data_IF_471444179109
#
_entry.id   IF_471444179109
#
_cell.length_a   1.000
_cell.length_b   1.000
_cell.length_c   1.000
_cell.angle_alpha   90.00
_cell.angle_beta   90.00
_cell.angle_gamma   90.00
#
_symmetry.space_group_name_H-M   'P 1'
#
loop_
_entity.id
_entity.type
_entity.pdbx_description
1 polymer ?
#
# COMPACT_ATOMS: atom_id res chain seq x y z
N UNK A 1 -3.73 -7.55 4.69
CA UNK A 1 -3.86 -6.63 5.48
C UNK A 1 -3.46 -6.06 6.77
N UNK A 2 -3.18 -7.34 7.94
CA UNK A 2 -2.63 -6.95 9.32
C UNK A 2 -1.23 -6.34 8.97
N UNK A 3 -0.36 -6.97 8.57
CA UNK A 3 0.81 -6.52 8.54
C UNK A 3 0.66 -5.01 8.08
N UNK A 4 0.22 -4.69 7.02
CA UNK A 4 0.09 -3.04 6.59
C UNK A 4 0.31 -2.20 8.30
N UNK A 5 -1.55 -2.51 8.94
CA UNK A 5 -2.17 -2.02 10.00
C UNK A 5 -0.77 -1.82 11.33
N UNK A 6 -0.09 -3.17 11.54
CA UNK A 6 1.13 -3.17 12.48
C UNK A 6 1.89 -1.89 11.98
N UNK A 7 2.77 -2.15 10.66
CA UNK A 7 3.39 -1.40 10.37
C UNK A 7 3.00 0.55 10.53
N UNK A 8 1.78 0.47 10.33
CA UNK A 8 1.43 1.75 10.53
C UNK A 8 1.39 2.16 11.62
N UNK A 9 0.92 1.18 12.78
CA UNK A 9 1.17 1.39 14.41
C UNK A 9 2.49 1.86 14.72
N UNK A 10 3.29 1.30 14.23
CA UNK A 10 5.08 0.99 14.23
C UNK A 10 5.37 2.51 14.14
N UNK A 11 4.96 3.25 13.28
CA UNK A 11 5.30 4.01 12.64
C UNK A 11 4.90 5.30 13.51
N UNK A 12 3.54 5.47 13.76
CA UNK A 12 2.87 6.06 14.35
C UNK A 12 3.74 6.09 15.91
N UNK A 13 3.70 5.12 16.59
CA UNK A 13 4.63 4.60 18.06
C UNK A 13 5.92 5.81 17.94
N UNK A 14 6.50 5.76 16.76
CA UNK A 14 7.71 6.40 16.61
C UNK A 14 7.10 8.17 16.57
N UNK A 15 6.43 8.21 15.97
CA UNK A 15 6.11 9.75 15.87
C UNK A 15 5.58 9.59 17.36
N UNK A 16 4.56 9.90 18.19
CA UNK A 16 4.34 9.84 19.46
C UNK A 16 5.86 9.90 20.23
N UNK A 17 6.89 9.20 20.25
CA UNK A 17 7.90 9.04 20.94
C UNK A 17 8.80 10.22 20.19
N UNK A 18 8.69 10.98 19.28
CA UNK A 18 8.97 12.32 18.78
C UNK A 18 8.66 13.37 19.49
N UNK A 19 7.42 13.48 19.88
CA UNK A 19 6.34 14.33 20.24
C UNK A 19 7.09 14.64 22.11
N UNK A 20 7.13 13.00 22.68
CA UNK A 20 7.51 12.81 23.74
C UNK A 20 9.16 13.46 23.71
N UNK A 21 9.66 12.88 23.42
CA UNK A 21 10.79 14.25 23.35
C UNK A 21 11.11 15.05 22.86
N UNK A 22 10.43 16.05 21.95
CA UNK A 22 10.31 17.67 22.29
C UNK A 22 9.63 18.00 23.44
N UNK A 23 9.03 17.22 24.30
CA UNK A 23 8.11 17.66 25.37
C UNK A 23 9.16 17.81 26.42
N UNK A 24 9.87 16.76 26.33
CA UNK A 24 11.07 16.28 27.43
C UNK A 24 11.75 17.45 27.21
N UNK A 25 12.91 17.41 26.24
CA UNK A 25 13.65 18.77 25.68
C UNK A 25 13.22 20.08 26.36
N UNK A 26 12.15 20.78 25.82
CA UNK A 26 11.38 21.76 26.13
C UNK A 26 11.20 22.01 26.92
N UNK A 27 11.14 21.08 28.26
CA UNK A 27 10.81 21.47 29.55
C UNK A 27 12.25 21.45 30.26
N UNK A 28 13.36 21.19 29.61
CA UNK A 28 15.03 21.08 30.36
C UNK A 28 15.54 22.04 30.26
N UNK A 29 14.91 22.99 28.68
CA UNK A 29 15.85 23.89 28.18
C UNK A 29 15.53 25.44 28.26
N UNK A 30 16.18 26.08 28.17
CA UNK A 30 15.47 27.55 27.61
C UNK A 30 15.69 28.12 26.52
N UNK A 31 14.45 29.42 26.58
CA UNK A 31 13.85 29.16 25.41
C UNK A 31 14.76 29.89 24.19
N UNK A 32 16.10 29.84 24.26
CA UNK A 32 16.89 30.28 23.52
C UNK A 32 17.50 28.93 22.20
N UNK A 33 16.87 27.53 22.43
CA UNK A 33 16.57 26.31 21.90
C UNK A 33 15.14 26.25 21.25
N UNK A 34 15.65 26.49 20.03
CA UNK A 34 14.13 26.00 19.19
C UNK A 34 14.10 24.54 18.30
N UNK A 35 13.30 23.96 19.11
CA UNK A 35 12.71 22.20 19.08
C UNK A 35 11.64 22.53 18.12
N UNK A 36 11.53 23.49 17.71
CA UNK A 36 10.14 23.08 16.74
C UNK A 36 9.93 22.18 15.84
N UNK A 37 11.28 21.98 14.98
CA UNK A 37 11.75 21.23 14.00
C UNK A 37 11.33 19.65 14.13
N UNK A 38 11.56 18.95 15.84
CA UNK A 38 11.07 17.52 16.06
C UNK A 38 9.79 17.47 16.31
N UNK A 39 8.67 18.40 16.44
CA UNK A 39 6.87 18.48 16.03
C UNK A 39 7.02 18.83 14.45
N UNK A 40 7.66 19.36 13.64
CA UNK A 40 7.66 19.17 12.06
C UNK A 40 8.15 17.89 11.31
N UNK A 41 8.91 17.63 11.99
CA UNK A 41 9.64 16.07 11.44
C UNK A 41 8.39 14.78 11.91
N UNK A 42 7.89 15.13 13.67
CA UNK A 42 7.42 14.59 13.44
C UNK A 42 5.46 14.26 12.77
N UNK A 43 5.06 15.54 12.28
CA UNK A 43 3.83 15.33 11.21
C UNK A 43 4.12 15.07 10.09
N UNK A 44 5.59 15.28 9.52
CA UNK A 44 5.83 15.15 8.52
C UNK A 44 5.72 13.42 8.39
N UNK A 45 6.40 12.56 9.25
CA UNK A 45 6.64 11.40 9.36
C UNK A 45 4.85 10.50 9.61
N UNK A 46 4.14 11.63 10.39
CA UNK A 46 2.70 10.80 10.23
C UNK A 46 1.76 10.57 9.32
N UNK A 47 2.30 11.90 8.56
CA UNK A 47 1.27 11.94 7.14
C UNK A 47 1.93 10.79 6.08
N UNK A 48 3.66 10.80 6.23
CA UNK A 48 4.11 9.87 5.46
C UNK A 48 3.66 8.22 5.64
N UNK A 49 3.50 7.84 7.00
CA UNK A 49 3.07 6.28 7.74
C UNK A 49 1.66 6.25 7.11
N UNK A 50 0.49 7.39 7.03
CA UNK A 50 -0.63 7.14 6.02
C UNK A 50 -0.57 7.03 5.11
N UNK A 51 0.07 7.98 4.17
CA UNK A 51 0.65 7.86 2.77
C UNK A 51 0.94 6.01 2.57
N UNK A 52 1.81 5.88 3.33
CA UNK A 52 2.36 4.36 2.85
C UNK A 52 1.21 2.75 3.90
N UNK A 53 0.55 3.78 4.60
CA UNK A 53 -0.55 2.57 4.68
C UNK A 53 -1.41 2.43 3.77
N UNK A 54 -1.99 3.71 2.87
CA UNK A 54 -2.95 3.02 2.37
C UNK A 54 -2.31 2.36 0.88
N UNK A 55 -1.20 2.73 0.26
CA UNK A 55 -0.50 1.75 -0.48
C UNK A 55 -0.74 0.67 -0.24
N UNK A 56 0.17 0.18 0.50
CA UNK A 56 -0.20 -1.03 1.34
C UNK A 56 -1.38 -1.46 1.44
N UNK A 57 -2.58 -1.42 2.23
CA UNK A 57 -4.00 -1.64 1.97
C UNK A 57 -4.42 -1.59 0.70
N UNK A 58 -4.44 -1.07 -0.21
CA UNK A 58 -4.51 -1.21 -1.83
C UNK A 58 -3.94 -2.00 -2.46
N UNK A 59 -2.81 -2.14 -2.49
CA UNK A 59 -2.15 -3.30 -3.07
C UNK A 59 -2.58 -4.87 -2.21
N UNK A 60 -2.18 -5.25 -1.92
CA UNK A 60 -2.90 -6.15 -0.83
C UNK A 60 -4.61 -6.43 -1.16
N UNK A 61 -5.18 -5.62 -0.76
CA UNK A 61 -6.40 -5.61 -1.21
C UNK A 61 -6.77 -5.95 -3.10
N UNK A 62 -6.04 -5.63 -3.38
CA UNK A 62 -6.21 -6.15 -5.20
C UNK A 62 -6.22 -6.85 -5.40
N UNK A 63 -4.55 -7.63 -4.65
CA UNK A 63 -4.05 -9.17 -4.58
C UNK A 63 -5.16 -9.70 -4.02
N UNK A 64 -5.87 -9.42 -3.08
CA UNK A 64 -6.79 -10.22 -2.49
C UNK A 64 -8.39 -10.65 -3.54
N UNK A 65 -8.89 -9.27 -4.45
CA UNK A 65 -9.74 -9.52 -5.37
C UNK A 65 -9.14 -10.77 -6.44
N UNK A 66 -8.18 -10.60 -6.91
CA UNK A 66 -7.60 -10.93 -7.60
C UNK A 66 -7.53 -12.99 -7.39
N UNK A 67 -7.01 -13.01 -6.22
CA UNK A 67 -7.12 -14.16 -6.12
C UNK A 67 -8.72 -15.11 -5.78
N UNK A 68 -9.48 -14.18 -5.26
CA UNK A 68 -10.76 -14.27 -5.69
C UNK A 68 -11.30 -14.58 -3.92
N UNK A 69 -10.00 -13.89 -3.37
CA UNK A 69 -10.40 -14.14 -1.09
C UNK A 69 -11.38 -12.64 -0.99
N UNK A 70 -11.23 -11.92 -1.99
CA UNK A 70 -12.30 -10.51 -1.41
C UNK A 70 -13.17 -10.51 -2.96
N UNK A 71 -14.59 -10.10 -2.50
CA UNK A 71 -15.31 -9.74 -3.67
C UNK A 71 -14.92 -8.56 -4.71
N UNK A 72 -14.88 -8.30 -5.58
CA UNK A 72 -14.87 -6.84 -6.31
C UNK A 72 -16.11 -5.82 -6.12
N UNK A 73 -15.71 -4.31 -6.23
CA UNK A 73 -16.31 -3.39 -5.68
C UNK A 73 -17.37 -3.82 -7.03
N UNK A 74 -18.36 -3.17 -6.54
CA UNK A 74 -19.73 -2.68 -7.60
C UNK A 74 -19.67 -1.84 -8.17
N UNK A 75 -20.26 -2.19 -9.35
CA UNK A 75 -20.04 -1.02 -10.56
C UNK A 75 -20.74 -0.14 -10.14
N UNK A 76 -20.33 0.89 -10.42
CA UNK A 76 -21.43 2.23 -9.77
C UNK A 76 -22.25 2.77 -11.14
N UNK A 77 -23.51 3.04 -11.10
CA UNK A 77 -24.80 3.68 -11.75
C UNK A 77 -24.18 4.28 -13.36
N UNK A 78 -23.01 4.67 -13.36
CA UNK A 78 -22.99 5.46 -14.39
C UNK A 78 -21.27 4.96 -14.97
N UNK A 79 -21.25 3.55 -14.77
CA UNK A 79 -19.80 2.50 -15.23
C UNK A 79 -20.35 1.40 -15.66
N UNK A 80 -19.57 0.82 -16.82
CA UNK A 80 -19.87 -0.26 -17.04
C UNK A 80 -18.74 -1.40 -16.29
N UNK A 81 -17.88 -0.78 -16.07
CA UNK A 81 -16.84 -1.57 -14.87
C UNK A 81 -16.59 -1.26 -13.79
N UNK A 82 -16.30 -2.04 -12.91
CA UNK A 82 -15.75 -1.54 -11.56
C UNK A 82 -14.37 -0.34 -10.93
N UNK A 83 -14.17 0.19 -10.45
CA UNK A 83 -12.68 0.78 -10.00
C UNK A 83 -11.40 -0.52 -10.65
N UNK A 84 -11.49 -1.60 -10.10
CA UNK A 84 -10.58 -2.96 -10.03
C UNK A 84 -10.46 -3.02 -11.68
N UNK A 85 -11.52 -3.47 -12.33
CA UNK A 85 -11.65 -3.77 -13.67
C UNK A 85 -11.00 -3.07 -14.65
N UNK A 86 -11.28 -1.72 -14.58
CA UNK A 86 -10.41 -0.45 -15.08
C UNK A 86 -8.88 -0.65 -14.70
N UNK A 87 -8.51 -1.03 -13.54
CA UNK A 87 -6.69 -0.77 -13.31
C UNK A 87 -6.11 -1.35 -14.26
N UNK A 88 -4.97 -0.43 -15.07
CA UNK A 88 -4.40 -0.94 -16.04
C UNK A 88 -3.11 -1.41 -15.56
N UNK A 89 -2.51 -2.30 -16.41
CA UNK A 89 -1.21 -3.19 -16.13
C UNK A 89 -0.62 -3.04 -17.36
N UNK A 90 0.83 -3.12 -16.83
CA UNK A 90 1.93 -3.53 -18.46
C UNK A 90 1.78 -4.70 -18.50
N UNK A 91 1.36 -5.09 -19.76
CA UNK A 91 2.16 -6.59 -20.24
C UNK A 91 3.39 -7.03 -20.14
N UNK A 92 4.44 -5.94 -20.08
CA UNK A 92 6.08 -6.47 -20.24
C UNK A 92 5.91 -7.23 -19.42
N UNK A 93 5.77 -7.22 -18.16
CA UNK A 93 6.32 -8.07 -16.94
C UNK A 93 5.30 -9.26 -17.19
N UNK A 94 3.82 -9.04 -17.35
CA UNK A 94 3.26 -10.61 -17.64
C UNK A 94 3.31 -11.23 -18.95
N UNK A 95 4.34 -10.91 -19.70
CA UNK A 95 5.40 -11.51 -20.68
C UNK A 95 5.89 -12.27 -20.26
N UNK A 96 6.87 -12.00 -19.52
CA UNK A 96 8.03 -12.85 -19.07
C UNK A 96 7.58 -14.04 -18.23
N UNK A 97 6.47 -13.92 -17.32
CA UNK A 97 5.77 -15.39 -16.89
C UNK A 97 5.76 -15.93 -17.84
N UNK A 98 5.13 -15.55 -18.67
CA UNK A 98 4.05 -16.62 -19.64
C UNK A 98 5.62 -17.21 -20.76
N UNK A 99 6.38 -16.84 -20.97
CA UNK A 99 7.94 -16.93 -21.37
C UNK A 99 8.49 -18.50 -20.70
N UNK A 100 8.35 -18.42 -19.10
CA UNK A 100 8.85 -19.17 -17.91
C UNK A 100 7.97 -20.50 -18.87
N UNK A 101 6.56 -20.23 -18.29
CA UNK A 101 5.59 -20.80 -18.71
C UNK A 101 5.29 -21.89 -20.12
N UNK A 102 6.11 -21.50 -21.37
CA UNK A 102 6.44 -21.94 -22.48
C UNK A 102 7.34 -23.04 -22.27
N UNK A 103 8.07 -23.44 -21.49
CA UNK A 103 8.79 -24.55 -21.12
C UNK A 103 8.09 -25.31 -19.96
N UNK A 104 7.07 -25.64 -19.73
CA UNK A 104 6.21 -26.30 -18.47
C UNK A 104 7.24 -27.37 -18.23
N UNK A 105 7.61 -28.00 -19.57
CA UNK A 105 8.09 -29.71 -18.80
C UNK A 105 9.44 -28.92 -18.08
N UNK A 106 10.57 -28.02 -18.50
CA UNK A 106 11.79 -28.03 -18.10
C UNK A 106 11.49 -27.33 -16.40
N UNK A 107 10.17 -26.49 -16.71
CA UNK A 107 10.11 -25.61 -15.46
C UNK A 107 9.22 -26.91 -13.94
N UNK A 108 8.18 -27.92 -15.03
CA UNK A 108 7.84 -28.61 -13.97
C UNK A 108 9.14 -29.81 -12.95
N UNK A 109 9.63 -30.03 -14.19
CA UNK A 109 10.68 -30.87 -13.41
C UNK A 109 11.79 -29.97 -12.82
N UNK A 110 11.88 -28.99 -12.58
CA UNK A 110 12.75 -28.29 -11.55
C UNK A 110 11.96 -27.93 -10.36
N UNK A 111 10.80 -27.85 -10.43
CA UNK A 111 10.01 -27.43 -9.47
C UNK A 111 9.41 -28.93 -8.65
N UNK A 112 9.19 -30.24 -9.65
CA UNK A 112 8.80 -31.28 -8.86
C UNK A 112 10.54 -31.77 -7.78
N UNK A 113 11.66 -32.09 -8.76
CA UNK A 113 13.14 -32.01 -7.89
C UNK A 113 13.08 -31.02 -6.80
N UNK A 114 12.98 -29.88 -6.54
CA UNK A 114 12.77 -28.76 -5.70
C UNK A 114 12.09 -29.49 -4.32
N UNK A 115 11.04 -29.92 -4.95
CA UNK A 115 10.07 -30.54 -3.70
C UNK A 115 9.54 -31.54 -3.16
N UNK A 116 10.22 -32.51 -3.88
CA UNK A 116 10.39 -34.34 -3.85
C UNK A 116 12.04 -34.70 -4.03
N UNK A 117 12.44 -33.99 -4.61
CA UNK A 117 14.00 -34.60 -4.43
C UNK A 117 14.40 -35.09 -6.44
N UNK A 118 15.69 -35.40 -6.30
CA UNK A 118 16.14 -35.85 -7.43
C UNK A 118 15.51 -37.43 -7.54
N UNK A 119 15.55 -37.93 -7.04
CA UNK A 119 15.62 -39.34 -6.64
C UNK A 119 13.60 -39.54 -6.75
N UNK A 120 12.59 -39.12 -7.11
CA UNK A 120 11.55 -38.60 -7.43
C UNK A 120 11.59 -39.32 -9.05
N UNK A 121 12.37 -38.32 -9.53
CA UNK A 121 12.46 -38.53 -11.19
C UNK A 121 12.86 -39.49 -11.78
N UNK A 122 13.79 -40.33 -11.05
CA UNK A 122 14.47 -41.31 -11.49
C UNK A 122 13.56 -42.75 -11.39
N UNK A 123 12.79 -42.93 -10.26
CA UNK A 123 11.34 -44.18 -10.11
C UNK A 123 11.06 -43.94 -11.05
N UNK A 124 10.03 -45.12 -11.28
CA UNK A 124 8.62 -45.42 -12.07
C UNK A 124 7.54 -44.86 -11.00
N UNK A 125 6.65 -43.67 -11.87
CA UNK A 125 5.57 -43.25 -10.72
C UNK A 125 4.27 -43.01 -11.35
N UNK A 126 3.49 -43.79 -10.27
CA UNK A 126 1.92 -43.74 -11.00
C UNK A 126 1.49 -42.65 -11.18
N UNK A 127 0.59 -42.88 -11.83
CA UNK A 127 -0.60 -41.79 -11.87
C UNK A 127 -1.39 -41.03 -10.36
N UNK A 128 -1.72 -41.58 -9.69
CA UNK A 128 -1.81 -41.65 -8.42
C UNK A 128 -0.79 -40.77 -7.06
N UNK A 129 0.33 -41.20 -7.33
CA UNK A 129 1.66 -40.68 -7.10
C UNK A 129 1.99 -38.88 -7.33
N UNK A 130 2.04 -38.87 -8.97
CA UNK A 130 2.20 -38.13 -9.85
C UNK A 130 0.83 -36.38 -9.30
N UNK A 131 0.00 -37.22 -9.33
CA UNK A 131 -1.80 -35.74 -8.96
C UNK A 131 -1.55 -34.94 -8.32
N UNK A 132 -1.25 -35.82 -6.93
CA UNK A 132 -0.50 -34.23 -6.05
C UNK A 132 0.34 -33.73 -6.03
N UNK A 133 1.53 -34.08 -6.61
CA UNK A 133 2.47 -33.25 -7.30
C UNK A 133 2.37 -31.98 -8.24
N UNK A 134 1.88 -32.73 -8.92
CA UNK A 134 1.47 -31.61 -10.05
C UNK A 134 0.65 -30.66 -9.81
N UNK A 135 -0.57 -31.01 -8.69
CA UNK A 135 -1.59 -30.38 -8.22
C UNK A 135 -0.93 -29.18 -7.91
N UNK A 136 0.15 -29.27 -6.61
CA UNK A 136 0.62 -28.34 -6.09
C UNK A 136 1.62 -27.72 -6.68
N UNK A 137 2.59 -27.92 -7.45
CA UNK A 137 3.28 -27.20 -8.06
C UNK A 137 2.00 -26.53 -9.61
N UNK A 138 1.50 -26.75 -9.80
CA UNK A 138 0.34 -25.99 -10.58
C UNK A 138 -0.17 -24.50 -9.54
N UNK A 139 -0.85 -24.91 -8.24
CA UNK A 139 -1.04 -24.12 -7.41
C UNK A 139 -0.08 -23.42 -7.34
N UNK A 140 1.34 -24.08 -6.53
CA UNK A 140 2.35 -22.71 -6.54
C UNK A 140 2.63 -21.59 -7.56
N UNK A 141 2.24 -21.87 -9.02
CA UNK A 141 2.70 -21.15 -10.12
C UNK A 141 1.92 -20.55 -10.44
N UNK A 142 0.36 -20.58 -9.65
CA UNK A 142 -0.82 -19.86 -10.03
C UNK A 142 -1.35 -18.86 -9.18
N UNK A 143 -0.89 -19.25 -7.71
CA UNK A 143 -0.72 -17.97 -6.49
C UNK A 143 0.96 -17.00 -6.53
N UNK A 144 1.79 -17.64 -7.71
CA UNK A 144 2.64 -16.87 -7.60
C UNK A 144 2.44 -15.50 -8.95
N UNK A 145 1.68 -14.37 -7.88
CA UNK A 145 1.59 -13.03 -8.23
C UNK A 145 2.39 -12.00 -8.15
N UNK A 146 3.59 -12.36 -8.10
CA UNK A 146 5.04 -11.80 -7.79
C UNK A 146 4.94 -10.20 -9.27
N UNK A 147 4.76 -10.84 -10.23
CA UNK A 147 4.54 -9.64 -11.43
C UNK A 147 3.41 -8.83 -11.35
N UNK A 148 2.17 -9.39 -10.83
CA UNK A 148 1.33 -8.96 -10.61
C UNK A 148 1.11 -7.57 -9.46
N UNK A 149 2.16 -7.86 -8.47
CA UNK A 149 2.18 -7.47 -7.22
C UNK A 149 3.35 -6.05 -7.80
N UNK A 150 4.21 -6.37 -7.94
CA UNK A 150 5.19 -5.52 -8.32
C UNK A 150 4.79 -4.47 -9.68
N UNK A 151 4.16 -4.80 -10.92
CA UNK A 151 3.30 -4.02 -11.36
C UNK A 151 2.00 -2.99 -10.76
N UNK A 152 1.53 -3.45 -10.16
CA UNK A 152 0.56 -2.59 -8.92
C UNK A 152 1.00 -1.94 -8.14
N UNK A 153 2.54 -1.69 -7.50
CA UNK A 153 2.78 -1.30 -6.91
C UNK A 153 4.21 -0.22 -7.46
N UNK A 154 4.62 -0.46 -8.87
CA UNK A 154 4.87 0.53 -9.78
C UNK A 154 4.15 1.42 -10.41
N UNK A 155 2.70 1.16 -10.77
CA UNK A 155 1.64 2.13 -11.09
C UNK A 155 1.27 2.76 -9.92
N UNK A 156 0.92 2.84 -8.72
CA UNK A 156 0.49 3.35 -7.59
C UNK A 156 1.56 3.85 -7.03
N UNK A 157 3.11 3.92 -7.34
CA UNK A 157 4.39 4.39 -6.53
C UNK A 157 4.43 6.12 -7.25
N UNK A 158 3.66 6.55 -8.34
CA UNK A 158 3.58 7.29 -8.44
C UNK A 158 2.91 8.11 -8.08
N UNK A 159 1.61 8.22 -7.07
CA UNK A 159 0.62 8.41 -6.55
C UNK A 159 0.79 8.81 -5.25
N UNK A 160 0.79 9.70 -4.31
CA UNK A 160 0.40 10.23 -3.46
C UNK A 160 -0.93 10.02 -2.82
N UNK A 161 -1.04 9.26 -2.00
CA UNK A 161 -1.94 8.89 -0.56
C UNK A 161 -2.79 9.74 0.22
N UNK A 162 -2.28 11.04 0.32
CA UNK A 162 -2.54 11.65 0.83
C UNK A 162 -3.73 12.42 1.63
N UNK A 163 -4.11 13.24 0.47
CA UNK A 163 -5.47 13.92 -0.07
C UNK A 163 -6.68 13.28 0.08
N UNK A 164 -7.51 13.72 1.22
CA UNK A 164 -9.02 12.69 1.21
C UNK A 164 -9.48 12.02 0.07
N UNK A 165 -9.91 12.70 -1.47
CA UNK A 165 -9.93 12.40 -2.29
C UNK A 165 -9.14 11.44 -3.41
N UNK A 166 -7.67 11.59 -3.10
CA UNK A 166 -7.10 10.37 -3.71
C UNK A 166 -6.69 9.34 -2.65
N UNK A 167 -6.96 9.13 -0.82
CA UNK A 167 -7.48 7.75 -0.23
C UNK A 167 -8.63 7.56 -0.90
N UNK A 168 -9.97 7.78 -1.32
CA UNK A 168 -11.12 7.70 -1.10
C UNK A 168 -11.01 7.05 -2.65
N UNK A 169 -10.23 7.55 -4.01
CA UNK A 169 -10.05 6.96 -5.17
C UNK A 169 -9.42 5.12 -4.83
N UNK A 170 -8.38 5.60 -4.48
CA UNK A 170 -7.60 4.38 -4.30
C UNK A 170 -7.94 3.21 -3.55
N UNK A 171 -9.11 3.70 -2.47
CA UNK A 171 -10.02 2.39 -1.68
C UNK A 171 -11.10 2.03 -2.40
N UNK A 172 -12.03 2.47 -3.26
CA UNK A 172 -12.33 2.68 -4.58
C UNK A 172 -11.69 1.64 -5.32
N UNK A 173 -10.60 1.47 -5.44
CA UNK A 173 -10.35 -0.13 -6.24
C UNK A 173 -10.67 -1.22 -5.48
N UNK A 174 -11.02 -1.44 -4.28
CA UNK A 174 -11.01 -2.34 -3.12
C UNK A 174 -12.10 -2.56 -2.35
N UNK A 175 -13.21 -1.77 -2.33
CA UNK A 175 -14.03 -1.40 -1.46
C UNK A 175 -15.17 -0.27 -2.60
N UNK A 176 -16.36 -0.32 -2.59
CA UNK A 176 -17.78 0.52 -3.21
C UNK A 176 -18.04 1.09 -1.75
N UNK A 177 -17.49 1.21 -1.02
CA UNK A 177 -18.12 1.94 0.11
C UNK A 177 -17.68 2.94 0.61
N UNK A 178 -18.69 4.58 0.75
CA UNK A 178 -18.26 5.41 0.90
C UNK A 178 -16.80 5.97 1.95
N UNK A 179 -15.99 5.37 1.75
CA UNK A 179 -14.82 5.97 2.74
C UNK A 179 -14.91 6.52 3.84
N UNK A 180 -15.49 8.25 3.65
CA UNK A 180 -15.04 9.39 4.30
C UNK A 180 -16.56 9.27 5.45
N UNK A 181 -17.46 8.95 4.98
CA UNK A 181 -19.08 8.30 5.87
C UNK A 181 -18.67 7.23 6.29
N UNK A 182 -18.00 6.74 6.37
CA UNK A 182 -17.46 5.00 7.26
C UNK A 182 -16.73 5.87 8.36
N UNK A 183 -15.71 6.21 8.47
CA UNK A 183 -14.55 6.95 8.91
C UNK A 183 -15.43 7.95 9.95
N UNK A 184 -16.03 8.93 9.53
CA UNK A 184 -16.71 10.05 10.16
C UNK A 184 -17.72 8.78 11.10
N UNK A 185 -18.22 8.31 11.17
CA UNK A 185 -19.01 7.41 11.81
C UNK A 185 -18.51 6.86 13.02
N UNK A 186 -17.45 6.28 12.62
CA UNK A 186 -16.20 5.66 13.39
C UNK A 186 -15.40 6.62 14.57
N UNK A 187 -15.31 7.94 13.71
CA UNK A 187 -14.72 8.82 14.71
C UNK A 187 -15.90 10.04 15.60
N UNK A 188 -16.90 9.75 15.14
CA UNK A 188 -18.00 10.65 16.05
C UNK A 188 -17.77 11.76 15.14
N UNK A 189 -17.23 12.23 14.18
CA UNK A 189 -17.17 13.90 13.55
C UNK A 189 -18.20 13.61 12.29
N UNK A 190 -18.41 14.48 11.78
CA UNK A 190 -18.74 14.67 10.23
C UNK A 190 -18.05 14.55 9.40
N UNK A 191 -18.58 14.11 7.55
CA UNK A 191 -17.85 13.96 6.74
C UNK A 191 -16.71 14.82 6.96
N UNK A 192 -17.62 15.84 6.18
CA UNK A 192 -16.82 17.41 6.23
C UNK A 192 -15.89 17.62 6.93
N UNK A 193 -16.13 17.68 8.29
CA UNK A 193 -14.99 18.38 9.32
C UNK A 193 -14.01 17.26 8.95
N UNK A 194 -14.08 15.78 9.25
CA UNK A 194 -12.88 14.94 8.93
C UNK A 194 -12.09 15.06 7.66
N UNK A 195 -12.45 15.53 6.59
CA UNK A 195 -11.97 15.92 5.12
C UNK A 195 -11.20 16.91 5.33
N UNK A 196 -11.61 18.03 6.26
CA UNK A 196 -11.09 19.23 6.25
C UNK A 196 -9.86 19.37 7.26
N UNK A 197 -10.22 18.62 8.55
CA UNK A 197 -8.82 18.27 9.43
C UNK A 197 -7.95 17.63 8.62
N UNK A 198 -8.07 16.50 7.67
CA UNK A 198 -6.74 16.02 7.39
C UNK A 198 -6.22 16.85 6.01
N UNK A 199 -6.87 17.75 5.31
CA UNK A 199 -6.66 18.41 4.74
C UNK A 199 -5.43 19.63 5.01
N UNK A 200 -5.81 20.26 6.53
CA UNK A 200 -5.53 20.84 6.84
C UNK A 200 -4.43 20.46 7.53
N UNK A 201 -3.89 19.22 7.85
CA UNK A 201 -2.34 18.26 8.37
C UNK A 201 -1.76 18.57 7.03
N UNK A 202 -2.55 17.95 5.91
CA UNK A 202 -1.53 18.14 4.73
C UNK A 202 -0.70 18.96 4.26
N UNK A 203 -1.49 20.26 4.20
CA UNK A 203 -1.79 21.80 4.38
C UNK A 203 -0.01 21.89 4.84
N UNK A 204 -0.44 21.99 6.51
CA UNK A 204 0.92 22.19 7.18
C UNK A 204 2.01 21.61 6.72
N UNK A 205 2.14 20.01 6.53
CA UNK A 205 3.37 19.06 6.23
C UNK A 205 3.81 19.67 4.85
N UNK A 206 2.82 20.14 3.83
CA UNK A 206 3.45 21.01 2.27
C UNK A 206 3.86 22.28 2.53
N UNK A 207 3.82 22.84 3.35
CA UNK A 207 4.45 23.85 3.95
C UNK A 207 5.80 23.92 4.74
N UNK A 208 6.17 22.51 5.46
CA UNK A 208 7.40 22.11 5.88
C UNK A 208 7.96 21.56 4.72
N UNK A 209 7.51 20.95 4.05
CA UNK A 209 8.43 20.06 3.43
C UNK A 209 8.76 20.58 1.62
N UNK A 210 8.25 21.45 1.24
CA UNK A 210 7.89 22.12 0.13
C UNK A 210 7.75 23.80 0.19
N UNK A 211 7.50 24.38 0.96
CA UNK A 211 7.89 25.49 1.29
C UNK A 211 9.08 26.29 2.08
N UNK A 212 10.05 25.58 2.96
CA UNK A 212 10.55 26.07 4.32
C UNK A 212 9.50 26.25 5.10
N UNK A 213 8.80 25.89 5.46
CA UNK A 213 7.76 26.37 6.26
C UNK A 213 7.96 27.96 6.25
N UNK A 214 8.28 28.46 5.71
CA UNK A 214 7.97 29.71 5.22
C UNK A 214 7.16 30.36 5.69
N UNK A 215 7.15 31.53 6.23
CA UNK A 215 5.74 32.71 6.76
C UNK A 215 5.58 33.13 5.30
N UNK A 216 4.45 33.57 4.39
CA UNK A 216 3.95 33.81 3.25
C UNK A 216 3.79 35.45 3.36
N UNK A 217 4.07 35.76 4.31
CA UNK A 217 4.15 37.57 4.58
C UNK A 217 5.91 37.70 3.98
N UNK A 218 6.96 36.71 4.04
CA UNK A 218 7.48 37.34 4.03
C UNK A 218 8.22 37.18 2.28
N UNK A 219 7.71 38.14 1.68
CA UNK A 219 8.38 38.07 0.27
C UNK A 219 9.67 37.46 0.09
N UNK A 220 10.55 36.95 -1.24
CA UNK A 220 11.75 37.01 -0.74
C UNK A 220 12.52 37.81 -2.05
N UNK A 221 11.81 38.92 -2.38
CA UNK A 221 11.79 39.94 -3.83
C UNK A 221 12.51 41.17 -2.47
N UNK A 222 12.15 41.35 -1.44
CA UNK A 222 12.67 42.75 -1.19
C UNK A 222 14.12 42.17 -0.63
N UNK A 223 15.23 42.40 -1.00
CA UNK A 223 16.30 42.15 -0.66
C UNK A 223 17.38 42.54 -1.47
#
# INVERSE_FOLDING_TARGET
MQSAIEQFRISIGRVRDLIDLHNSIKAQSTNILDVSDILRGALVLAVSALDYYIHEVVTLGMLEIYRGQRPEPRVTANTTQSAFDRFQVSLGTARQDRIIALDIESWLKDEVRQIQGEEFLEQPQTLSNLLPVISQSLSNKLNNISWLENEIREQLSYKSFQQPDKIADAIRLISDKKLWDEVAVKIVRLTRDTKQQLNAIIERRNKIAHEADRNPTFNIGDR
#
